data_IF_452531869798
#
_entry.id   IF_452531869798
#
_cell.length_a   1.000
_cell.length_b   1.000
_cell.length_c   1.000
_cell.angle_alpha   90.00
_cell.angle_beta   90.00
_cell.angle_gamma   90.00
#
_symmetry.space_group_name_H-M   'P 1'
#
loop_
_entity.id
_entity.type
_entity.pdbx_description
1 polymer ?
#
# COMPACT_ATOMS: atom_id res chain seq x y z
N UNK A 1 18.12 22.76 0.34
CA UNK A 1 17.86 22.61 2.12
C UNK A 1 18.26 21.62 2.53
N UNK A 2 19.14 21.12 4.05
CA UNK A 2 19.46 20.46 4.46
C UNK A 2 18.61 19.84 5.48
N UNK A 3 18.28 18.79 5.14
CA UNK A 3 17.11 17.45 5.88
C UNK A 3 17.43 16.60 6.22
N UNK A 4 16.99 16.20 7.85
CA UNK A 4 17.42 15.30 8.69
C UNK A 4 16.55 14.16 8.85
N UNK A 5 16.41 12.83 8.27
CA UNK A 5 15.55 12.06 8.48
C UNK A 5 15.59 11.06 9.53
N UNK A 6 15.05 10.97 10.84
CA UNK A 6 15.06 10.15 11.99
C UNK A 6 14.67 9.08 11.89
N UNK A 7 14.58 7.75 11.83
CA UNK A 7 14.42 6.24 11.64
C UNK A 7 14.72 6.18 10.11
N UNK A 8 15.61 5.12 9.30
CA UNK A 8 15.01 4.20 7.73
C UNK A 8 14.50 3.05 7.69
N UNK A 9 13.16 3.45 8.72
CA UNK A 9 12.39 2.33 8.20
C UNK A 9 11.25 2.80 7.21
N UNK A 10 10.36 2.17 6.88
CA UNK A 10 9.89 2.36 5.19
C UNK A 10 9.16 3.92 4.92
N UNK A 11 8.79 4.78 6.11
CA UNK A 11 8.29 5.79 5.83
C UNK A 11 9.58 6.91 5.69
N UNK A 12 10.58 6.73 6.73
CA UNK A 12 11.25 7.05 6.67
C UNK A 12 12.10 7.27 5.35
N UNK A 13 12.67 6.32 5.12
CA UNK A 13 12.88 6.24 3.24
C UNK A 13 12.08 6.81 2.45
N UNK A 14 10.93 6.64 2.43
CA UNK A 14 9.56 7.00 1.44
C UNK A 14 9.96 8.75 1.72
N UNK A 15 10.34 8.89 2.90
CA UNK A 15 10.41 10.46 3.40
C UNK A 15 11.84 10.78 2.70
N UNK A 16 12.94 10.20 2.91
CA UNK A 16 14.15 10.98 2.61
C UNK A 16 14.21 10.17 1.15
N UNK A 17 14.00 9.77 0.24
CA UNK A 17 13.89 9.74 -1.47
C UNK A 17 12.50 10.44 -1.65
N UNK A 18 11.69 11.05 -1.67
CA UNK A 18 10.96 12.02 -2.02
C UNK A 18 11.39 13.74 -1.42
N UNK A 19 12.55 14.04 -0.70
CA UNK A 19 13.16 15.04 0.28
C UNK A 19 14.28 14.80 -0.90
N UNK A 20 15.18 14.22 -1.18
CA UNK A 20 15.97 13.91 -2.04
C UNK A 20 15.52 14.41 -3.68
N UNK A 21 14.35 13.48 -4.17
CA UNK A 21 14.07 14.03 -5.70
C UNK A 21 13.12 15.44 -5.35
N UNK A 22 12.77 16.30 -4.40
CA UNK A 22 12.77 17.58 -4.47
C UNK A 22 13.84 18.27 -4.23
N UNK A 23 15.72 17.98 -4.64
CA UNK A 23 16.41 18.66 -4.63
C UNK A 23 17.18 18.82 -3.39
N UNK A 24 16.46 18.27 -2.05
CA UNK A 24 17.15 18.64 -0.51
C UNK A 24 18.08 17.47 -0.68
N UNK A 25 19.28 18.02 0.54
CA UNK A 25 20.35 17.47 0.45
C UNK A 25 19.74 16.38 2.10
N UNK A 26 19.86 15.56 2.03
CA UNK A 26 18.96 14.66 3.08
C UNK A 26 20.07 13.54 3.60
N UNK A 27 19.98 13.36 4.79
CA UNK A 27 20.75 12.76 5.88
C UNK A 27 19.96 11.72 6.72
N UNK A 28 19.82 10.21 6.79
CA UNK A 28 18.89 9.63 7.64
C UNK A 28 19.77 8.77 8.88
N UNK A 29 19.23 9.13 9.76
CA UNK A 29 19.93 8.65 11.34
C UNK A 29 18.75 7.28 11.07
N UNK A 30 19.59 6.11 11.67
CA UNK A 30 19.00 4.68 11.58
C UNK A 30 19.97 4.68 13.17
N UNK A 31 18.85 4.14 14.43
CA UNK A 31 19.73 3.07 15.44
C UNK A 31 19.99 1.38 15.30
N UNK A 32 19.45 0.88 14.51
CA UNK A 32 19.87 0.06 14.01
C UNK A 32 20.67 -0.20 13.19
N UNK A 33 21.80 -1.21 12.84
CA UNK A 33 22.85 -1.40 11.44
C UNK A 33 22.12 -1.35 10.36
N UNK A 34 21.08 -2.34 10.10
CA UNK A 34 20.39 -2.50 8.72
C UNK A 34 19.00 -1.97 8.48
N UNK A 35 18.85 -0.99 7.48
CA UNK A 35 17.58 -0.71 7.27
C UNK A 35 15.94 -0.97 7.15
N UNK A 36 15.29 -0.66 6.89
CA UNK A 36 14.05 -1.51 6.82
C UNK A 36 13.00 -1.08 8.35
N UNK A 37 13.56 -0.87 9.16
CA UNK A 37 12.65 -1.28 10.50
C UNK A 37 12.35 -2.45 11.20
N UNK A 38 10.60 -2.55 10.87
CA UNK A 38 10.04 -3.69 11.36
C UNK A 38 9.58 -4.56 10.11
N UNK A 39 9.97 -4.00 9.48
CA UNK A 39 9.88 -4.90 7.71
C UNK A 39 11.76 -5.29 7.01
N UNK A 40 11.91 -6.81 7.60
CA UNK A 40 13.04 -7.03 7.19
C UNK A 40 13.34 -8.11 6.67
N UNK A 41 14.06 -8.53 5.88
CA UNK A 41 14.47 -9.63 5.97
C UNK A 41 15.06 -10.99 7.04
N UNK A 42 15.14 -12.14 7.18
CA UNK A 42 15.83 -12.74 8.21
C UNK A 42 16.87 -13.27 7.93
N UNK A 43 17.92 -13.67 7.79
CA UNK A 43 18.34 -15.37 7.40
C UNK A 43 18.37 -16.60 8.71
N UNK A 44 17.75 -17.53 7.28
CA UNK A 44 17.39 -18.74 8.15
C UNK A 44 17.98 -19.93 7.58
N UNK A 45 18.87 -20.96 8.07
CA UNK A 45 19.15 -22.15 7.70
C UNK A 45 18.49 -23.29 8.39
N UNK A 46 17.84 -23.55 6.79
CA UNK A 46 17.11 -24.94 7.03
C UNK A 46 18.06 -26.73 7.35
N UNK A 47 16.57 -27.00 8.23
CA UNK A 47 17.60 -28.49 8.52
C UNK A 47 18.26 -29.16 7.58
N UNK A 48 17.98 -29.09 5.65
CA UNK A 48 19.23 -29.74 4.87
C UNK A 48 20.33 -28.38 4.47
N UNK A 49 21.08 -27.53 5.97
CA UNK A 49 21.73 -27.16 5.26
C UNK A 49 21.92 -25.66 4.08
N UNK A 50 20.44 -25.60 3.66
CA UNK A 50 20.51 -24.50 2.65
C UNK A 50 19.93 -23.34 3.42
N UNK A 51 20.63 -22.27 2.99
CA UNK A 51 20.37 -20.53 3.63
C UNK A 51 19.37 -20.21 3.18
N UNK A 52 18.20 -19.84 3.16
CA UNK A 52 17.40 -19.12 2.75
C UNK A 52 16.98 -17.33 3.87
N UNK A 53 16.29 -16.32 2.77
CA UNK A 53 15.73 -15.33 3.79
C UNK A 53 14.42 -15.07 3.91
N UNK A 54 13.95 -14.90 5.04
CA UNK A 54 12.59 -15.10 5.08
C UNK A 54 11.81 -13.68 5.76
N UNK A 55 10.37 -13.19 5.67
CA UNK A 55 10.49 -11.61 6.23
C UNK A 55 10.03 -12.46 7.55
N UNK A 56 10.49 -11.31 8.26
CA UNK A 56 10.76 -11.16 9.97
C UNK A 56 8.90 -10.87 10.78
N UNK A 57 7.62 -10.78 9.72
CA UNK A 57 6.56 -11.38 9.99
C UNK A 57 5.74 -11.01 8.34
N UNK A 58 4.51 -11.60 8.07
CA UNK A 58 3.85 -11.48 7.14
C UNK A 58 3.72 -9.70 6.94
N UNK A 59 3.98 -9.40 5.46
CA UNK A 59 4.14 -8.12 5.10
C UNK A 59 3.18 -8.31 3.47
N UNK A 60 2.20 -7.84 3.71
CA UNK A 60 1.46 -7.69 3.09
C UNK A 60 0.82 -6.99 2.17
N UNK A 61 1.11 -5.99 1.01
CA UNK A 61 0.54 -5.22 -0.22
C UNK A 61 -0.64 -5.53 -0.94
N UNK A 62 -1.80 -4.75 -0.28
CA UNK A 62 -3.13 -4.28 -0.94
C UNK A 62 -2.31 -3.82 -2.63
N UNK A 63 -3.33 -3.81 -3.45
CA UNK A 63 -3.19 -3.00 -4.39
C UNK A 63 -4.20 -1.76 -4.83
N UNK A 64 -4.39 -1.58 -3.10
CA UNK A 64 -4.91 0.24 -3.06
C UNK A 64 -3.54 0.60 -2.67
N UNK A 65 -2.75 0.35 -2.28
CA UNK A 65 -1.16 0.89 -1.64
C UNK A 65 -0.38 1.25 -3.11
N UNK A 66 -1.07 2.22 -3.79
CA UNK A 66 -0.75 3.16 -5.44
C UNK A 66 0.70 3.95 -4.58
N UNK A 67 1.00 4.51 -4.25
CA UNK A 67 1.93 5.59 -3.42
C UNK A 67 3.33 4.47 -3.14
N UNK A 68 3.60 2.74 -2.44
CA UNK A 68 4.18 2.23 -2.24
C UNK A 68 4.67 1.32 -3.55
N UNK A 69 3.64 0.93 -4.06
CA UNK A 69 4.21 0.26 -5.73
C UNK A 69 4.63 1.80 -6.61
N UNK A 70 4.21 3.07 -6.55
CA UNK A 70 4.66 4.31 -7.43
C UNK A 70 6.16 4.56 -6.53
N UNK A 71 6.35 4.36 -4.99
CA UNK A 71 7.82 5.03 -4.46
C UNK A 71 8.76 2.99 -5.33
N UNK A 72 8.80 2.24 -5.40
CA UNK A 72 8.71 0.95 -5.64
C UNK A 72 10.00 0.93 -7.08
N UNK A 73 8.74 1.70 -7.74
CA UNK A 73 9.35 1.67 -9.40
C UNK A 73 10.11 2.94 -9.30
N UNK A 74 10.23 3.96 -8.48
CA UNK A 74 11.01 5.32 -8.84
C UNK A 74 12.77 5.05 -7.89
N UNK A 75 12.67 4.19 -6.92
CA UNK A 75 13.91 3.32 -6.74
C UNK A 75 14.79 2.25 -7.50
N UNK A 76 14.24 2.23 -8.74
CA UNK A 76 14.22 1.25 -9.84
C UNK A 76 13.76 -0.44 -9.32
N UNK A 77 13.18 -0.64 -8.48
CA UNK A 77 12.41 -1.76 -8.03
C UNK A 77 10.98 -2.03 -9.15
N UNK A 78 10.97 -3.38 -10.11
CA UNK A 78 9.69 -3.86 -10.51
C UNK A 78 8.83 -4.64 -9.57
N UNK A 79 7.94 -3.85 -9.23
CA UNK A 79 6.72 -4.62 -8.33
C UNK A 79 6.32 -5.73 -9.23
N UNK A 80 6.12 -6.00 -10.14
CA UNK A 80 5.30 -6.88 -10.71
C UNK A 80 6.51 -8.34 -10.60
N UNK A 81 7.55 -7.82 -10.46
CA UNK A 81 8.69 -8.80 -10.39
C UNK A 81 9.25 -9.31 -9.08
N UNK A 82 9.47 -8.10 -8.00
CA UNK A 82 9.63 -8.28 -6.29
C UNK A 82 8.31 -9.04 -5.85
N UNK A 83 7.36 -8.65 -6.24
CA UNK A 83 5.90 -8.87 -5.49
C UNK A 83 5.18 -10.22 -5.89
N UNK A 84 4.90 -11.39 -4.92
CA UNK A 84 4.03 -12.29 -5.61
C UNK A 84 2.30 -11.59 -5.31
N UNK A 85 2.13 -11.30 -6.23
CA UNK A 85 0.23 -11.32 -6.58
C UNK A 85 -0.51 -12.19 -6.51
N UNK A 86 -1.27 -12.85 -5.18
CA UNK A 86 -1.91 -13.44 -4.73
C UNK A 86 -3.54 -12.77 -5.11
N UNK A 87 -4.88 -13.83 -5.43
CA UNK A 87 -6.37 -13.37 -4.69
C UNK A 87 -5.96 -13.00 -3.54
N UNK A 88 -7.12 -12.04 -3.05
CA UNK A 88 -7.00 -11.98 -1.57
C UNK A 88 -8.28 -12.90 -0.78
N UNK A 89 -7.14 -13.74 0.20
CA UNK A 89 -7.72 -14.95 0.60
C UNK A 89 -7.38 -14.63 2.45
N UNK A 90 -8.81 -14.50 3.20
CA UNK A 90 -8.96 -14.45 4.48
C UNK A 90 -9.79 -15.73 5.16
N UNK A 91 -9.13 -16.69 4.97
CA UNK A 91 -9.22 -17.84 5.32
C UNK A 91 -8.52 -18.58 6.83
N UNK A 92 -9.82 -18.68 8.01
CA UNK A 92 -9.59 -19.39 9.37
C UNK A 92 -9.14 -21.03 9.10
N UNK A 93 -8.44 -21.44 10.11
CA UNK A 93 -7.77 -22.58 10.43
C UNK A 93 -9.24 -23.77 10.01
N UNK A 94 -10.35 -23.49 10.73
CA UNK A 94 -11.72 -23.89 10.42
C UNK A 94 -11.83 -24.05 9.10
N UNK A 95 -11.23 -23.40 7.78
CA UNK A 95 -11.69 -23.46 6.69
C UNK A 95 -13.30 -22.18 6.64
N UNK A 96 -13.40 -21.49 7.70
CA UNK A 96 -14.28 -20.11 7.20
C UNK A 96 -13.85 -19.02 6.59
N UNK A 97 -14.22 -18.36 5.90
CA UNK A 97 -13.75 -16.96 5.63
C UNK A 97 -13.63 -16.60 4.12
N UNK A 98 -13.69 -15.57 3.70
CA UNK A 98 -13.88 -15.30 2.18
C UNK A 98 -12.31 -15.42 1.61
N UNK A 99 -12.41 -16.32 0.39
CA UNK A 99 -11.57 -16.36 -0.72
C UNK A 99 -11.94 -15.47 -2.20
N UNK A 100 -11.43 -14.51 -3.11
CA UNK A 100 -11.58 -14.05 -4.43
C UNK A 100 -10.66 -15.59 -5.09
N UNK A 101 -10.98 -15.75 -6.12
CA UNK A 101 -10.44 -15.96 -7.36
C UNK A 101 -10.27 -15.57 -8.42
N UNK A 102 -9.13 -16.04 -8.94
CA UNK A 102 -8.40 -15.12 -10.45
C UNK A 102 -9.45 -14.68 -10.92
N UNK A 103 -10.16 -12.94 -11.04
CA UNK A 103 -11.18 -12.84 -12.08
C UNK A 103 -11.10 -11.28 -12.20
N UNK A 104 -12.40 -11.16 -12.90
CA UNK A 104 -12.36 -9.23 -12.91
C UNK A 104 -13.48 -8.31 -12.05
N UNK A 105 -12.66 -7.93 -11.61
CA UNK A 105 -13.66 -7.17 -10.74
C UNK A 105 -14.41 -6.59 -11.42
N UNK A 106 -16.08 -6.46 -10.70
CA UNK A 106 -16.73 -6.55 -9.35
C UNK A 106 -16.90 -7.91 -9.49
N UNK A 107 -16.49 -9.09 -10.12
CA UNK A 107 -17.40 -10.38 -10.23
C UNK A 107 -16.75 -11.36 -9.20
N UNK A 108 -15.48 -11.00 -9.35
CA UNK A 108 -15.15 -12.06 -8.64
C UNK A 108 -15.24 -11.75 -6.78
N UNK A 109 -15.50 -10.28 -6.50
CA UNK A 109 -15.77 -10.08 -5.72
C UNK A 109 -17.19 -10.42 -4.69
N UNK A 110 -18.27 -9.99 -6.16
CA UNK A 110 -19.34 -10.65 -6.06
C UNK A 110 -19.44 -12.47 -5.38
N UNK A 111 -18.57 -12.95 -5.97
CA UNK A 111 -18.45 -14.19 -6.48
C UNK A 111 -18.12 -14.63 -4.63
N UNK A 112 -16.61 -14.06 -4.15
CA UNK A 112 -16.42 -14.57 -3.12
C UNK A 112 -16.99 -14.47 -2.05
N UNK A 113 -17.77 -13.47 -1.81
CA UNK A 113 -19.07 -12.83 -0.87
C UNK A 113 -19.98 -14.03 -0.75
N UNK A 114 -20.35 -14.58 -2.15
CA UNK A 114 -21.39 -15.64 -2.15
C UNK A 114 -20.88 -16.86 -1.66
N UNK A 115 -19.73 -17.11 -1.99
CA UNK A 115 -18.84 -18.63 -1.61
C UNK A 115 -18.43 -18.14 -0.10
N UNK A 116 -18.22 -17.35 0.57
CA UNK A 116 -17.67 -16.96 1.88
C UNK A 116 -18.27 -17.80 3.05
N UNK A 117 -17.49 -18.95 3.58
CA UNK A 117 -18.00 -19.95 4.49
C UNK A 117 -17.89 -19.31 5.94
N UNK A 118 -18.68 -20.13 6.58
CA UNK A 118 -19.39 -19.76 8.09
C UNK A 118 -20.00 -18.07 7.98
N UNK A 119 -20.30 -17.27 6.92
CA UNK A 119 -21.05 -15.70 7.04
C UNK A 119 -22.70 -16.34 6.37
N UNK A 120 -23.07 -15.74 7.41
CA UNK A 120 -24.54 -15.68 7.28
C UNK A 120 -25.45 -15.06 6.19
N UNK A 121 -26.61 -15.22 5.93
CA UNK A 121 -26.86 -14.01 4.48
C UNK A 121 -26.66 -12.55 5.03
N UNK A 122 -26.86 -12.24 6.38
CA UNK A 122 -27.26 -11.21 6.82
C UNK A 122 -25.64 -10.20 6.84
N UNK A 123 -24.93 -10.68 7.13
CA UNK A 123 -23.94 -10.80 6.81
C UNK A 123 -22.95 -10.25 5.47
N UNK A 124 -23.39 -10.97 4.33
CA UNK A 124 -23.20 -11.63 2.68
C UNK A 124 -24.05 -10.04 2.28
N UNK A 125 -25.11 -9.51 2.51
CA UNK A 125 -26.32 -8.54 2.28
C UNK A 125 -25.28 -7.23 2.85
N UNK A 126 -24.79 -7.19 4.34
CA UNK A 126 -24.38 -5.97 4.59
C UNK A 126 -23.38 -5.34 4.08
N UNK A 127 -22.19 -6.58 3.48
CA UNK A 127 -20.93 -6.39 2.90
C UNK A 127 -21.30 -5.56 1.92
N UNK A 128 -22.33 -6.21 0.52
CA UNK A 128 -22.38 -5.56 -0.63
C UNK A 128 -22.91 -4.24 -0.09
N UNK A 129 -24.05 -3.84 0.70
CA UNK A 129 -24.71 -2.62 0.93
C UNK A 129 -23.64 -1.47 1.43
N UNK A 130 -22.67 -1.68 2.31
CA UNK A 130 -21.65 -0.95 2.81
C UNK A 130 -20.74 -0.79 1.19
N UNK A 131 -20.51 -1.60 0.70
CA UNK A 131 -20.02 -1.21 -0.62
C UNK A 131 -20.61 -0.38 -1.52
N UNK A 132 -21.87 -0.65 -2.01
CA UNK A 132 -22.37 0.76 -2.69
C UNK A 132 -22.22 2.14 -2.10
N UNK A 133 -22.46 1.73 -0.30
CA UNK A 133 -21.96 3.69 0.19
C UNK A 133 -20.43 3.67 0.13
N UNK A 134 -19.80 3.35 -0.27
CA UNK A 134 -18.28 3.34 0.05
C UNK A 134 -18.07 3.75 -1.59
N UNK A 135 -18.55 3.31 -2.50
CA UNK A 135 -18.51 3.57 -4.02
C UNK A 135 -18.78 4.79 -4.10
N UNK A 136 -20.16 5.48 -3.64
CA UNK A 136 -20.85 6.37 -3.31
C UNK A 136 -20.04 7.57 -3.02
N UNK A 137 -19.76 7.16 -1.83
CA UNK A 137 -18.25 8.56 -0.63
C UNK A 137 -17.04 8.74 -1.56
N UNK A 138 -16.81 7.48 -2.48
CA UNK A 138 -15.52 8.07 -3.33
C UNK A 138 -15.64 8.83 -4.43
N UNK A 139 -16.79 8.56 -4.74
CA UNK A 139 -17.17 9.39 -6.64
C UNK A 139 -17.49 10.86 -5.68
N UNK A 140 -17.90 10.90 -4.62
CA UNK A 140 -18.12 12.46 -4.24
C UNK A 140 -16.85 13.18 -3.53
N UNK A 141 -15.45 12.05 -3.52
CA UNK A 141 -14.41 12.93 -3.04
C UNK A 141 -13.59 12.92 -3.96
N UNK A 142 -13.89 12.57 -5.37
CA UNK A 142 -13.18 12.18 -6.38
C UNK A 142 -13.75 14.15 -7.42
N UNK A 143 -15.31 14.16 -7.30
CA UNK A 143 -15.94 14.80 -7.89
C UNK A 143 -15.55 16.34 -7.21
N UNK A 144 -15.12 16.38 -5.71
CA UNK A 144 -14.77 18.04 -4.93
C UNK A 144 -13.32 17.74 -5.36
N UNK A 145 -12.36 16.77 -5.38
CA UNK A 145 -10.89 17.05 -5.62
C UNK A 145 -10.33 17.89 -6.64
N UNK A 146 -11.28 17.28 -8.28
CA UNK A 146 -11.39 17.89 -9.27
C UNK A 146 -11.84 19.18 -9.25
N UNK A 147 -13.15 19.55 -8.03
CA UNK A 147 -13.04 21.22 -7.53
C UNK A 147 -11.68 21.85 -7.39
N UNK A 148 -11.40 21.29 -6.60
CA UNK A 148 -10.22 22.01 -5.93
C UNK A 148 -9.48 22.12 -6.85
N UNK A 149 -9.09 21.47 -7.79
CA UNK A 149 -8.01 21.68 -8.24
C UNK A 149 -8.07 22.26 -9.48
N UNK A 150 -9.70 22.90 -10.01
CA UNK A 150 -9.91 23.82 -10.91
C UNK A 150 -9.93 25.37 -10.38
N UNK A 151 -10.07 24.98 -9.25
CA UNK A 151 -10.15 26.86 -8.05
C UNK A 151 -8.55 27.06 -8.29
N UNK A 152 -7.23 25.87 -7.48
CA UNK A 152 -6.29 26.20 -7.51
C UNK A 152 -5.73 26.68 -8.58
N UNK A 153 -6.05 26.08 -9.74
CA UNK A 153 -5.68 26.69 -11.33
C UNK A 153 -6.07 27.88 -11.86
N UNK A 154 -7.27 27.86 -11.68
CA UNK A 154 -7.49 29.63 -11.69
C UNK A 154 -7.62 30.77 -10.53
N UNK A 155 -6.63 30.43 -10.14
CA UNK A 155 -5.95 31.53 -8.99
C UNK A 155 -4.38 31.30 -9.28
N UNK A 156 -3.81 31.58 -10.04
CA UNK A 156 -1.95 31.08 -9.46
C UNK A 156 -1.35 32.00 -8.34
N UNK A 157 -0.78 31.83 -7.09
CA UNK A 157 -0.32 32.28 -6.45
C UNK A 157 0.71 33.55 -6.97
N UNK A 158 0.17 34.75 -6.55
CA UNK A 158 0.45 36.33 -6.96
C UNK A 158 2.65 35.97 -6.62
N UNK A 159 2.81 35.99 -7.79
CA UNK A 159 4.45 36.05 -7.73
C UNK A 159 4.85 37.48 -6.92
N UNK A 160 5.30 36.95 -5.93
CA UNK A 160 6.36 37.52 -4.43
C UNK A 160 7.47 38.35 -5.24
N UNK A 161 7.43 39.36 -5.53
CA UNK A 161 8.66 40.56 -5.68
C UNK A 161 9.76 40.24 -4.71
N UNK A 162 10.74 39.59 -4.81
CA UNK A 162 12.04 39.12 -4.19
C UNK A 162 12.43 40.49 -4.30
N UNK A 163 12.63 41.64 -3.62
CA UNK A 163 13.47 42.35 -3.11
C UNK A 163 14.92 41.71 -2.46
#
# INVERSE_FOLDING_TARGET
MKLAVIGGGWAGMAAAVTAADAGHQVTVYEAARTLGGRARELPLTLPDGRDIFVDNGQHILIGAYTDSLRLMRKVGVDPDQALLRLPLALVFPDGTGLALSWGSAPWDALAGILRAQGWTWRDRLSLLARRHRLAAQRLHLRAADHRGRAVRAAHPPAAGQVH
#
